data_IF_236305245842
#
_entry.id   IF_236305245842
#
_cell.length_a   1.000
_cell.length_b   1.000
_cell.length_c   1.000
_cell.angle_alpha   90.00
_cell.angle_beta   90.00
_cell.angle_gamma   90.00
#
_symmetry.space_group_name_H-M   'P 1'
#
loop_
_entity.id
_entity.type
_entity.pdbx_description
1 polymer ?
#
# COMPACT_ATOMS: atom_id res chain seq x y z
N UNK A 1 31.99 9.07 25.73
CA UNK A 1 31.21 7.76 25.17
C UNK A 1 29.97 7.41 24.48
N UNK A 2 29.81 6.92 25.92
CA UNK A 2 28.74 6.63 25.72
C UNK A 2 27.04 7.18 25.71
N UNK A 3 27.22 8.45 26.12
CA UNK A 3 26.29 9.69 25.20
C UNK A 3 25.60 9.52 23.44
N UNK A 4 26.83 9.09 23.16
CA UNK A 4 27.44 9.61 21.38
C UNK A 4 26.59 8.38 21.24
N UNK A 5 26.84 7.59 21.68
CA UNK A 5 26.03 5.96 21.19
C UNK A 5 24.18 6.20 21.64
N UNK A 6 23.80 6.65 22.01
CA UNK A 6 22.47 7.22 22.61
C UNK A 6 21.86 8.36 21.82
N UNK A 7 22.64 9.61 21.26
CA UNK A 7 22.59 10.08 20.02
C UNK A 7 22.39 9.48 18.68
N UNK A 8 23.43 8.66 18.40
CA UNK A 8 23.46 7.92 17.36
C UNK A 8 22.33 6.39 17.26
N UNK A 9 20.99 6.64 17.25
CA UNK A 9 20.09 5.60 17.43
C UNK A 9 20.42 4.06 16.52
N UNK A 10 20.87 3.44 18.05
CA UNK A 10 21.35 2.34 17.04
C UNK A 10 19.80 1.26 17.23
N UNK A 11 19.95 0.21 16.09
CA UNK A 11 18.89 -0.68 16.51
C UNK A 11 18.46 -1.06 17.85
N UNK A 12 19.74 -1.41 18.49
CA UNK A 12 19.34 -1.68 20.14
C UNK A 12 18.64 -0.95 21.04
N UNK A 13 18.47 0.96 20.59
CA UNK A 13 17.77 1.44 20.89
C UNK A 13 15.87 1.55 20.64
N UNK A 14 16.24 1.05 19.46
CA UNK A 14 14.21 0.88 18.80
C UNK A 14 14.02 0.08 19.42
N UNK A 15 14.31 -0.83 19.91
CA UNK A 15 14.36 -2.24 20.71
C UNK A 15 13.74 -2.08 21.95
N UNK A 16 14.46 -1.23 22.64
CA UNK A 16 14.19 -0.83 24.12
C UNK A 16 13.11 -0.20 24.31
N UNK A 17 12.78 1.08 22.90
CA UNK A 17 11.72 1.99 23.00
C UNK A 17 10.61 1.07 22.87
N UNK A 18 10.40 -0.35 21.87
CA UNK A 18 9.86 -1.22 21.77
C UNK A 18 9.39 -1.93 22.52
N UNK A 19 10.08 -2.41 23.30
CA UNK A 19 9.69 -2.88 24.27
C UNK A 19 8.99 -2.46 25.35
N UNK A 20 8.97 -1.41 26.06
CA UNK A 20 8.58 0.07 26.82
C UNK A 20 7.26 0.13 26.27
N UNK A 21 7.11 0.64 24.70
CA UNK A 21 5.94 0.71 24.35
C UNK A 21 4.92 -0.83 24.38
N UNK A 22 5.65 -1.93 24.49
CA UNK A 22 4.65 -3.47 24.40
C UNK A 22 4.09 -3.56 25.47
N UNK A 23 5.17 -3.05 26.71
CA UNK A 23 4.55 -3.15 27.97
C UNK A 23 3.38 -1.94 28.46
N UNK A 24 3.36 -0.76 27.83
CA UNK A 24 2.68 0.60 28.26
C UNK A 24 1.18 0.03 27.58
N UNK A 25 1.09 -0.54 25.58
CA UNK A 25 0.02 -0.76 25.26
C UNK A 25 0.00 -2.16 25.13
N UNK A 26 0.49 -3.02 25.44
CA UNK A 26 0.22 -4.54 25.44
C UNK A 26 0.87 -4.75 24.32
N UNK A 27 1.38 -6.42 24.34
CA UNK A 27 1.58 -6.78 22.55
C UNK A 27 0.47 -7.48 21.71
N UNK A 28 -1.05 -6.92 22.22
CA UNK A 28 -2.17 -7.14 21.16
C UNK A 28 -2.46 -5.91 20.70
N UNK A 29 -2.13 -4.72 21.23
CA UNK A 29 -2.68 -3.15 20.42
C UNK A 29 -2.07 -3.34 19.36
N UNK A 30 -0.85 -3.06 19.46
CA UNK A 30 0.01 -2.65 18.34
C UNK A 30 -0.09 -3.19 16.82
N UNK A 31 -0.21 -4.91 16.98
CA UNK A 31 -1.11 -5.18 15.76
C UNK A 31 -2.33 -4.85 15.26
N UNK A 32 -3.10 -4.51 16.41
CA UNK A 32 -4.70 -4.69 15.96
C UNK A 32 -4.73 -3.34 15.68
N UNK A 33 -4.07 -2.36 15.95
CA UNK A 33 -4.36 -1.39 16.02
C UNK A 33 -3.39 -0.73 14.05
N UNK A 34 -2.63 -1.36 13.72
CA UNK A 34 -1.63 -1.77 12.40
C UNK A 34 -2.94 -2.36 11.65
N UNK A 35 -3.33 -3.38 11.58
CA UNK A 35 -4.64 -4.30 10.84
C UNK A 35 -5.43 -2.93 10.78
N UNK A 36 -6.32 -2.40 11.43
CA UNK A 36 -7.44 -1.42 11.23
C UNK A 36 -6.60 0.14 10.17
N UNK A 37 -5.39 0.21 10.72
CA UNK A 37 -4.61 1.30 9.75
C UNK A 37 -4.82 0.59 8.52
N UNK A 38 -4.15 -0.78 8.51
CA UNK A 38 -3.21 -1.17 7.32
C UNK A 38 -4.60 -1.47 6.25
N UNK A 39 -5.59 -1.90 6.47
CA UNK A 39 -6.79 -1.86 5.85
C UNK A 39 -7.77 -0.46 5.34
N UNK A 40 -7.72 0.53 5.87
CA UNK A 40 -8.23 1.98 5.64
C UNK A 40 -7.35 2.52 4.70
N UNK A 41 -6.09 2.30 4.57
CA UNK A 41 -4.73 2.51 3.71
C UNK A 41 -5.09 1.45 2.56
N UNK A 42 -5.35 0.45 2.63
CA UNK A 42 -5.35 -0.18 1.62
C UNK A 42 -6.87 -0.03 0.44
N UNK A 43 -7.83 -0.14 1.01
CA UNK A 43 -9.48 0.47 0.82
C UNK A 43 -8.96 1.80 -0.05
N UNK A 44 -7.87 2.95 0.90
CA UNK A 44 -7.86 3.88 0.11
C UNK A 44 -7.04 4.25 -1.14
N UNK A 45 -6.01 2.76 -0.76
CA UNK A 45 -5.75 3.35 -2.00
C UNK A 45 -6.06 2.34 -2.98
N UNK A 46 -7.14 1.59 -3.05
CA UNK A 46 -8.25 0.62 -4.01
C UNK A 46 -9.03 1.67 -4.77
N UNK A 47 -9.61 2.85 -3.84
CA UNK A 47 -10.42 3.42 -4.57
C UNK A 47 -9.60 4.69 -5.24
N UNK A 48 -8.68 4.94 -4.77
CA UNK A 48 -8.26 6.04 -5.85
C UNK A 48 -7.40 5.52 -6.78
N UNK A 49 -7.07 3.90 -6.92
CA UNK A 49 -6.71 3.91 -8.25
C UNK A 49 -8.06 3.26 -9.14
N UNK A 50 -9.22 3.07 -8.84
CA UNK A 50 -10.30 2.53 -9.74
C UNK A 50 -10.75 4.35 -10.13
N UNK A 51 -10.83 5.70 -9.18
CA UNK A 51 -10.84 6.79 -9.88
C UNK A 51 -10.47 7.25 -10.88
N UNK A 52 -8.50 7.00 -11.24
CA UNK A 52 -7.91 6.72 -11.85
C UNK A 52 -7.55 5.90 -13.32
N UNK A 53 -8.49 5.20 -13.05
CA UNK A 53 -8.85 4.37 -14.04
C UNK A 53 -10.13 3.97 -14.72
N UNK A 54 -11.15 4.92 -14.36
CA UNK A 54 -12.38 5.79 -14.23
C UNK A 54 -11.83 7.02 -15.38
N UNK A 55 -11.25 7.40 -14.84
CA UNK A 55 -10.83 8.73 -16.10
C UNK A 55 -9.70 8.21 -17.15
N UNK A 56 -9.50 7.09 -16.94
CA UNK A 56 -8.44 6.28 -18.39
C UNK A 56 -9.06 6.15 -19.25
N UNK A 57 -10.73 5.95 -18.65
CA UNK A 57 -11.84 4.35 -20.02
C UNK A 57 -12.71 5.37 -20.12
N UNK A 58 -12.82 6.63 -20.33
CA UNK A 58 -14.30 7.71 -20.57
C UNK A 58 -12.99 7.99 -22.21
N UNK A 59 -12.71 7.02 -23.16
CA UNK A 59 -12.33 7.52 -24.29
C UNK A 59 -13.05 6.57 -25.86
N UNK A 60 -13.07 5.29 -24.89
CA UNK A 60 -13.28 4.04 -26.11
C UNK A 60 -14.55 3.71 -25.56
N UNK A 61 -15.75 3.80 -26.16
CA UNK A 61 -17.36 2.98 -27.07
C UNK A 61 -18.30 3.67 -26.84
N UNK A 62 -18.95 4.40 -27.96
CA UNK A 62 -19.61 4.52 -28.92
C UNK A 62 -19.91 4.80 -29.65
N UNK A 63 -20.14 4.21 -30.80
CA UNK A 63 -20.77 4.48 -32.13
C UNK A 63 -19.84 4.49 -33.44
N UNK A 64 -19.70 3.45 -33.86
CA UNK A 64 -19.33 3.35 -35.64
C UNK A 64 -19.15 2.13 -36.44
N UNK A 65 -19.97 1.03 -36.28
CA UNK A 65 -19.92 0.26 -37.95
C UNK A 65 -18.36 -0.61 -38.17
N UNK A 66 -18.49 -0.92 -39.22
CA UNK A 66 -18.53 -2.87 -39.22
C UNK A 66 -17.37 -3.64 -40.00
N UNK A 67 -16.53 -4.76 -39.68
CA UNK A 67 -16.04 -5.32 -40.92
C UNK A 67 -14.76 -5.11 -41.42
N UNK A 68 -13.94 -6.37 -40.33
CA UNK A 68 -12.73 -6.73 -41.78
C UNK A 68 -11.78 -7.63 -40.80
N UNK A 69 -12.21 -9.03 -41.35
CA UNK A 69 -12.02 -10.05 -41.73
C UNK A 69 -10.55 -10.10 -42.52
N UNK A 70 -9.53 -10.30 -41.59
CA UNK A 70 -8.01 -11.02 -42.39
C UNK A 70 -6.96 -11.89 -41.10
N UNK A 71 -7.67 -13.33 -41.50
CA UNK A 71 -6.32 -14.44 -41.15
C UNK A 71 -5.15 -14.03 -42.02
N UNK A 72 -3.96 -14.30 -41.54
CA UNK A 72 -2.51 -14.52 -42.55
C UNK A 72 -2.05 -15.23 -41.53
N UNK A 73 -1.38 -16.20 -42.38
CA UNK A 73 -1.66 -17.85 -41.79
C UNK A 73 0.15 -17.14 -41.94
N UNK A 74 0.82 -18.44 -41.50
CA UNK A 74 2.28 -19.48 -41.77
C UNK A 74 3.29 -19.44 -40.83
N UNK A 75 3.69 -20.58 -40.72
CA UNK A 75 3.86 -21.63 -41.81
C UNK A 75 4.39 -23.22 -40.99
#
# INVERSE_FOLDING_TARGET
MQTLTILALSWQHLLIVAIIVLILFGGKKIPEMMRGLGSGIKEFKDAVKEEDKKTSEETNSTAGTPKNNNSTPTN
#
